data_IF_718413460040
#
_entry.id   IF_718413460040
#
_cell.length_a   1.000
_cell.length_b   1.000
_cell.length_c   1.000
_cell.angle_alpha   90.00
_cell.angle_beta   90.00
_cell.angle_gamma   90.00
#
_symmetry.space_group_name_H-M   'P 1'
#
loop_
_entity.id
_entity.type
_entity.pdbx_description
1 polymer ?
#
# COMPACT_ATOMS: atom_id res chain seq x y z
N UNK A 1 18.33 26.39 17.35
CA UNK A 1 17.33 26.94 17.18
C UNK A 1 16.29 25.76 18.07
N UNK A 2 15.41 26.34 19.16
CA UNK A 2 15.16 25.87 20.07
C UNK A 2 13.81 24.92 18.76
N UNK A 3 13.43 23.52 19.39
CA UNK A 3 12.09 22.72 19.00
C UNK A 3 10.92 23.71 18.91
N UNK A 4 10.64 24.25 20.26
CA UNK A 4 9.18 25.14 20.21
C UNK A 4 8.96 26.40 19.44
N UNK A 5 9.96 27.46 18.99
CA UNK A 5 10.02 28.23 17.70
C UNK A 5 9.63 27.39 16.53
N UNK A 6 10.43 26.01 16.33
CA UNK A 6 9.83 25.77 14.76
C UNK A 6 8.92 24.67 14.69
N UNK A 7 8.26 24.21 16.30
CA UNK A 7 6.52 24.04 15.67
C UNK A 7 5.91 24.91 15.94
N UNK A 8 5.69 26.33 16.64
CA UNK A 8 5.36 27.48 16.34
C UNK A 8 4.91 28.16 14.69
N UNK A 9 6.29 27.66 14.13
CA UNK A 9 6.20 28.56 12.41
C UNK A 9 5.62 27.43 11.84
N UNK A 10 5.68 26.12 12.18
CA UNK A 10 5.14 25.23 11.52
C UNK A 10 3.48 24.70 11.71
N UNK A 11 3.30 25.13 12.92
CA UNK A 11 1.68 25.24 13.33
C UNK A 11 1.47 26.40 12.11
N UNK A 12 2.25 27.50 11.63
CA UNK A 12 1.40 28.92 10.93
C UNK A 12 1.76 28.31 9.50
N UNK A 13 2.25 26.58 9.34
CA UNK A 13 2.04 26.59 8.15
C UNK A 13 3.67 26.94 7.08
N UNK A 14 4.38 27.13 7.99
CA UNK A 14 5.77 27.61 7.22
C UNK A 14 6.32 26.41 6.24
N UNK A 15 6.81 26.37 5.31
CA UNK A 15 7.47 25.19 4.78
C UNK A 15 9.21 25.21 5.11
N UNK A 16 9.63 26.42 5.31
CA UNK A 16 11.07 26.12 5.54
C UNK A 16 11.33 25.61 7.27
N UNK A 17 10.04 26.15 8.34
CA UNK A 17 10.29 25.42 9.37
C UNK A 17 10.11 23.68 9.66
N UNK A 18 8.89 23.31 8.56
CA UNK A 18 9.00 21.94 8.41
C UNK A 18 10.45 21.63 8.02
N UNK A 19 10.95 21.51 7.19
CA UNK A 19 12.05 21.36 6.16
C UNK A 19 13.45 21.35 7.29
N UNK A 20 13.57 22.36 8.65
CA UNK A 20 14.35 22.33 9.05
C UNK A 20 14.25 21.73 10.18
N UNK A 21 12.73 21.29 10.94
CA UNK A 21 12.62 20.07 12.08
C UNK A 21 12.56 19.02 11.52
N UNK A 22 12.34 18.78 10.31
CA UNK A 22 12.82 16.99 9.32
C UNK A 22 14.26 16.96 9.49
N UNK A 23 15.12 18.25 8.87
CA UNK A 23 16.96 17.90 9.24
C UNK A 23 17.52 17.63 10.49
N UNK A 24 16.67 18.26 11.67
CA UNK A 24 17.46 18.26 12.55
C UNK A 24 16.66 16.47 13.66
N UNK A 25 15.63 15.96 13.02
CA UNK A 25 15.33 14.80 13.72
C UNK A 25 15.47 13.61 12.96
N UNK A 26 16.03 13.85 11.54
CA UNK A 26 15.78 12.57 10.37
C UNK A 26 16.97 11.36 11.15
N UNK A 27 17.61 11.69 11.42
CA UNK A 27 19.11 10.72 11.44
C UNK A 27 18.70 9.58 12.93
N UNK A 28 17.40 10.44 13.62
CA UNK A 28 17.95 10.16 14.95
C UNK A 28 16.35 8.64 14.73
N UNK A 29 15.31 9.68 13.74
CA UNK A 29 14.28 8.82 12.92
C UNK A 29 14.48 7.55 12.29
N UNK A 30 15.77 7.70 12.01
CA UNK A 30 15.81 6.85 10.53
C UNK A 30 16.58 5.97 11.47
N UNK A 31 17.61 6.01 12.07
CA UNK A 31 18.35 5.19 13.15
C UNK A 31 17.64 4.03 13.90
N UNK A 32 16.88 4.93 14.59
CA UNK A 32 15.46 3.88 15.24
C UNK A 32 14.98 2.97 14.18
N UNK A 33 14.42 3.49 13.03
CA UNK A 33 14.01 2.78 11.99
C UNK A 33 14.21 2.06 11.59
N UNK A 34 16.32 1.41 11.32
CA UNK A 34 17.00 0.69 11.22
C UNK A 34 17.09 -0.24 11.86
N UNK A 35 16.88 0.27 13.36
CA UNK A 35 17.59 -0.93 14.31
C UNK A 35 16.45 -1.64 14.65
N UNK A 36 15.41 -1.34 14.10
CA UNK A 36 13.92 -2.30 14.23
C UNK A 36 13.05 -2.54 13.15
N UNK A 37 14.00 -2.68 11.54
CA UNK A 37 14.16 -3.15 10.71
C UNK A 37 15.16 -3.91 10.06
N UNK A 38 16.24 -4.10 10.62
CA UNK A 38 17.54 -4.28 9.72
C UNK A 38 17.55 -4.06 8.76
N UNK A 39 17.05 -3.48 8.17
CA UNK A 39 16.59 -2.98 6.43
C UNK A 39 16.80 -1.70 6.22
N UNK A 40 17.79 -1.36 5.01
CA UNK A 40 18.07 0.30 4.53
C UNK A 40 17.27 0.61 4.25
N UNK A 41 16.10 -0.33 3.14
CA UNK A 41 14.97 0.39 1.87
C UNK A 41 13.69 0.67 2.76
N UNK A 42 13.65 -0.48 3.84
CA UNK A 42 12.20 -0.40 4.89
C UNK A 42 12.94 0.64 5.36
N UNK A 43 13.87 0.99 6.49
CA UNK A 43 14.21 1.72 6.91
C UNK A 43 14.10 3.53 6.48
N UNK A 44 14.00 3.43 5.43
CA UNK A 44 14.21 4.66 4.42
C UNK A 44 12.80 4.83 4.07
N UNK A 45 11.89 3.60 3.78
CA UNK A 45 10.36 4.25 3.81
C UNK A 45 9.63 4.39 4.80
N UNK A 46 10.11 4.14 6.42
CA UNK A 46 9.35 3.65 7.47
C UNK A 46 9.85 5.42 8.10
N UNK A 47 10.74 6.05 7.62
CA UNK A 47 11.52 7.18 7.85
C UNK A 47 10.60 8.06 7.30
N UNK A 48 9.96 8.08 6.10
CA UNK A 48 9.98 9.06 5.27
C UNK A 48 7.63 9.15 5.88
N UNK A 49 7.32 7.93 6.14
CA UNK A 49 6.11 7.59 6.30
C UNK A 49 6.17 8.22 8.04
N UNK A 50 6.68 7.81 8.79
CA UNK A 50 6.68 8.51 10.09
C UNK A 50 6.60 10.25 10.19
N UNK A 51 7.68 10.60 8.80
CA UNK A 51 7.27 12.55 9.20
C UNK A 51 6.44 12.67 8.26
N UNK A 52 5.77 11.88 7.72
CA UNK A 52 4.28 12.00 6.72
C UNK A 52 3.14 11.84 8.01
N UNK A 53 3.64 11.27 9.34
CA UNK A 53 2.26 11.17 9.81
C UNK A 53 2.85 12.30 10.93
N UNK A 54 3.92 12.05 11.28
CA UNK A 54 4.36 13.72 12.24
C UNK A 54 3.73 14.65 12.36
N UNK A 55 3.81 15.38 11.11
CA UNK A 55 3.48 16.09 10.55
C UNK A 55 1.77 17.07 10.30
N UNK A 56 1.35 15.86 9.85
CA UNK A 56 -0.34 15.59 9.60
C UNK A 56 -0.76 15.49 11.10
N UNK A 57 -0.01 15.18 12.27
CA UNK A 57 -0.56 15.12 13.52
C UNK A 57 0.35 15.86 14.46
N UNK A 58 0.87 16.76 14.10
CA UNK A 58 1.43 18.11 15.02
C UNK A 58 1.27 18.48 15.84
N UNK A 59 -0.17 18.63 15.20
CA UNK A 59 -1.53 19.93 16.19
C UNK A 59 -1.42 18.69 17.61
N UNK A 60 -1.02 17.64 17.90
CA UNK A 60 -1.77 17.33 18.86
C UNK A 60 -0.66 17.31 20.32
N UNK A 61 0.56 17.41 19.36
CA UNK A 61 1.73 17.32 20.49
C UNK A 61 1.57 18.31 21.76
N UNK A 62 1.25 17.88 22.55
CA UNK A 62 0.56 19.06 23.99
C UNK A 62 2.08 19.82 24.64
N UNK A 63 3.31 19.33 24.30
CA UNK A 63 4.71 19.69 24.77
C UNK A 63 4.66 19.05 26.10
N UNK A 64 4.18 18.35 26.73
CA UNK A 64 4.10 17.34 28.00
C UNK A 64 5.74 16.44 27.98
N UNK A 65 6.07 16.49 26.68
CA UNK A 65 7.23 15.96 26.64
C UNK A 65 8.56 16.23 25.43
N UNK A 66 9.80 16.25 25.69
CA UNK A 66 10.50 16.46 24.23
C UNK A 66 9.87 16.03 22.81
N UNK A 67 10.07 16.54 22.25
CA UNK A 67 9.95 16.73 20.58
C UNK A 67 10.11 14.87 20.14
N UNK A 68 11.25 14.70 20.74
CA UNK A 68 12.31 13.68 20.18
C UNK A 68 11.40 12.53 20.96
N UNK A 69 10.59 12.05 22.01
CA UNK A 69 10.06 11.57 22.76
C UNK A 69 9.02 11.30 22.00
N UNK A 70 8.30 12.01 21.20
CA UNK A 70 6.45 12.32 20.71
C UNK A 70 7.24 11.30 19.03
N UNK A 71 8.10 12.21 18.75
CA UNK A 71 8.62 11.56 17.16
C UNK A 71 9.30 9.68 17.43
N UNK A 72 9.62 9.37 18.77
CA UNK A 72 10.27 8.06 18.70
C UNK A 72 8.91 6.98 18.70
N UNK A 73 7.51 7.75 19.41
CA UNK A 73 6.60 7.34 19.75
C UNK A 73 5.83 6.74 18.28
N UNK A 74 5.81 8.01 17.81
CA UNK A 74 5.07 8.56 16.35
C UNK A 74 5.97 7.15 15.39
N UNK A 75 7.27 6.84 15.14
CA UNK A 75 8.40 6.00 14.27
C UNK A 75 7.88 5.04 14.78
N UNK A 76 7.95 4.48 15.94
CA UNK A 76 7.64 3.16 16.56
C UNK A 76 6.60 2.59 15.84
N UNK A 77 5.23 3.05 15.84
CA UNK A 77 4.24 3.47 15.40
C UNK A 77 3.57 2.72 14.10
N UNK A 78 4.72 3.47 13.71
CA UNK A 78 4.56 3.35 11.68
C UNK A 78 5.61 1.64 11.61
N UNK A 79 6.65 1.92 11.95
CA UNK A 79 7.60 0.68 11.62
C UNK A 79 6.57 -0.53 12.28
N UNK A 80 6.37 -0.75 13.43
CA UNK A 80 5.68 -1.75 14.09
C UNK A 80 4.16 -2.20 13.06
N UNK A 81 3.57 -1.23 12.77
CA UNK A 81 2.27 -1.48 11.62
C UNK A 81 2.63 -1.74 10.85
N UNK A 82 3.86 -1.30 9.89
CA UNK A 82 4.66 -1.41 8.68
C UNK A 82 5.09 -3.16 8.55
N UNK A 83 5.60 -3.55 9.41
CA UNK A 83 6.49 -4.62 9.49
C UNK A 83 5.14 -5.73 9.50
N UNK A 84 4.34 -5.32 9.95
CA UNK A 84 3.00 -6.05 10.55
C UNK A 84 2.85 -6.67 8.61
N UNK A 85 2.58 -5.53 7.58
CA UNK A 85 1.87 -5.47 6.54
C UNK A 85 2.55 -6.13 6.14
N UNK A 86 4.23 -6.15 5.85
CA UNK A 86 5.35 -6.70 5.14
C UNK A 86 5.33 -8.12 5.46
N UNK A 87 5.52 -8.41 6.47
CA UNK A 87 5.13 -9.98 6.94
C UNK A 87 3.95 -10.24 6.06
N UNK A 88 2.93 -9.89 6.31
CA UNK A 88 1.56 -10.52 5.49
C UNK A 88 1.36 -10.21 4.37
N UNK A 89 2.40 -9.45 3.05
CA UNK A 89 2.59 -9.30 2.17
C UNK A 89 3.62 -10.75 1.49
N UNK A 90 4.80 -10.60 2.13
CA UNK A 90 5.61 -11.45 2.25
C UNK A 90 4.92 -13.05 2.18
N UNK A 91 4.17 -13.45 3.15
CA UNK A 91 2.77 -14.49 3.60
C UNK A 91 2.49 -15.34 2.08
N UNK A 92 2.07 -13.94 1.68
CA UNK A 92 1.33 -14.27 0.12
C UNK A 92 2.07 -13.81 -1.05
N UNK A 93 2.69 -14.10 -0.87
CA UNK A 93 4.17 -13.64 -1.88
C UNK A 93 4.75 -15.23 -2.52
N UNK A 94 4.42 -16.14 -0.97
CA UNK A 94 5.56 -17.21 -0.97
C UNK A 94 4.14 -18.17 -1.52
N UNK A 95 3.06 -17.81 -1.98
CA UNK A 95 2.41 -19.09 -2.70
C UNK A 95 2.41 -19.33 -4.23
N UNK A 96 3.00 -18.21 -4.73
CA UNK A 96 3.99 -18.71 -6.64
C UNK A 96 3.83 -19.85 -6.95
N UNK A 97 4.55 -20.62 -6.03
CA UNK A 97 5.18 -22.17 -6.48
C UNK A 97 3.75 -23.08 -6.38
N UNK A 98 3.23 -22.61 -5.15
CA UNK A 98 1.83 -23.80 -4.89
C UNK A 98 1.13 -23.47 -6.02
N UNK A 99 0.90 -22.02 -6.69
CA UNK A 99 -0.12 -21.92 -7.83
C UNK A 99 0.26 -22.45 -8.59
N UNK A 100 1.74 -22.99 -9.06
CA UNK A 100 2.54 -22.98 -10.39
C UNK A 100 2.21 -24.62 -10.41
N UNK A 101 2.34 -25.07 -9.06
CA UNK A 101 2.17 -26.42 -8.89
C UNK A 101 0.60 -26.95 -9.01
N UNK A 102 -0.47 -26.19 -8.56
CA UNK A 102 -1.93 -26.19 -8.81
C UNK A 102 -2.19 -25.98 -10.43
N UNK A 103 -1.56 -25.22 -11.26
CA UNK A 103 -1.33 -24.72 -12.52
C UNK A 103 -0.90 -26.38 -13.31
N UNK A 104 0.56 -27.34 -12.71
CA UNK A 104 0.57 -28.22 -13.48
C UNK A 104 0.11 -29.34 -13.14
N UNK A 105 -0.63 -30.27 -12.12
CA UNK A 105 -1.78 -30.74 -11.90
C UNK A 105 -3.24 -30.57 -12.38
N UNK A 106 -3.37 -29.02 -12.66
CA UNK A 106 -4.70 -28.84 -13.89
C UNK A 106 -4.48 -29.47 -15.12
N UNK A 107 -2.74 -29.10 -15.53
CA UNK A 107 -2.49 -29.63 -17.01
C UNK A 107 -2.20 -30.73 -16.70
N UNK A 108 -2.72 -31.84 -15.90
CA UNK A 108 -2.47 -33.61 -16.11
C UNK A 108 -3.78 -33.76 -16.08
N UNK A 109 -5.12 -32.63 -15.73
CA UNK A 109 -6.62 -33.54 -14.83
C UNK A 109 -7.11 -33.32 -16.89
N UNK A 110 -7.54 -34.49 -17.23
CA UNK A 110 -8.19 -34.55 -18.13
C UNK A 110 -8.92 -33.89 -19.52
N UNK A 111 -7.89 -34.77 -20.89
CA UNK A 111 -7.98 -33.91 -22.34
C UNK A 111 -9.85 -33.97 -22.22
N UNK A 112 -10.49 -34.49 -21.91
CA UNK A 112 -11.71 -34.47 -22.17
C UNK A 112 -12.75 -32.79 -21.60
N UNK A 113 -12.20 -32.39 -20.37
CA UNK A 113 -12.21 -31.31 -19.69
C UNK A 113 -12.09 -29.94 -20.84
N UNK A 114 -11.46 -30.08 -21.77
CA UNK A 114 -11.01 -28.77 -22.71
C UNK A 114 -12.36 -29.02 -23.93
N UNK A 115 -12.80 -30.59 -24.41
CA UNK A 115 -13.53 -30.56 -25.08
C UNK A 115 -14.71 -30.25 -24.95
N UNK A 116 -15.27 -30.84 -23.23
CA UNK A 116 -16.35 -30.54 -23.23
C UNK A 116 -17.20 -29.08 -23.08
N UNK A 117 -15.76 -27.73 -22.46
CA UNK A 117 -15.66 -26.38 -22.30
C UNK A 117 -15.98 -25.90 -23.69
N UNK A 118 -15.50 -26.43 -24.76
CA UNK A 118 -15.67 -25.88 -26.37
C UNK A 118 -16.91 -26.18 -26.87
N UNK A 119 -17.43 -27.70 -26.48
CA UNK A 119 -19.08 -28.02 -26.90
C UNK A 119 -19.67 -27.08 -26.55
N UNK A 120 -19.75 -27.03 -25.05
CA UNK A 120 -20.64 -26.31 -23.96
C UNK A 120 -20.97 -24.48 -24.35
N UNK A 121 -19.42 -24.33 -24.69
CA UNK A 121 -18.91 -22.63 -25.53
C UNK A 121 -20.07 -22.76 -26.81
N UNK A 122 -20.09 -23.38 -27.57
CA UNK A 122 -20.88 -23.58 -29.05
C UNK A 122 -21.90 -23.83 -28.79
N UNK A 123 -22.87 -24.44 -27.59
CA UNK A 123 -23.95 -24.67 -27.39
C UNK A 123 -25.01 -23.30 -27.27
N UNK A 124 -24.06 -22.64 -26.19
CA UNK A 124 -24.19 -20.79 -26.14
C UNK A 124 -24.38 -19.97 -27.23
N UNK A 125 -23.87 -20.04 -28.46
CA UNK A 125 -23.76 -19.12 -29.38
C UNK A 125 -24.41 -19.50 -29.95
N UNK A 126 -25.49 -19.89 -30.09
CA UNK A 126 -26.54 -19.87 -31.56
C UNK A 126 -27.86 -19.52 -30.97
N UNK A 127 -28.41 -18.89 -29.20
CA UNK A 127 -29.49 -18.17 -29.19
C UNK A 127 -29.01 -16.39 -29.41
N UNK A 128 -27.90 -16.53 -28.83
CA UNK A 128 -27.44 -14.90 -28.49
C UNK A 128 -27.45 -13.81 -29.84
N UNK A 129 -27.21 -14.50 -30.95
CA UNK A 129 -26.90 -13.68 -32.08
C UNK A 129 -27.98 -13.54 -32.83
N UNK A 130 -29.63 -13.35 -32.77
CA UNK A 130 -30.64 -13.24 -33.04
C UNK A 130 -31.56 -12.46 -32.53
N UNK A 131 -30.62 -11.51 -31.58
CA UNK A 131 -31.49 -11.02 -30.46
C UNK A 131 -31.65 -9.49 -30.97
N UNK A 132 -30.29 -9.43 -31.86
CA UNK A 132 -30.06 -7.70 -32.26
C UNK A 132 -30.08 -6.97 -34.19
N UNK A 133 -30.82 -7.56 -33.93
CA UNK A 133 -30.87 -7.08 -35.83
C UNK A 133 -32.59 -7.11 -36.58
N UNK A 134 -33.21 -5.98 -35.81
CA UNK A 134 -34.54 -6.02 -36.31
C UNK A 134 -35.41 -4.73 -35.79
N UNK A 135 -34.40 -3.80 -35.31
CA UNK A 135 -35.14 -2.25 -34.88
C UNK A 135 -34.49 -1.26 -35.96
N UNK A 136 -34.30 -1.62 -36.96
CA UNK A 136 -34.08 -0.20 -37.98
C UNK A 136 -35.00 -0.77 -39.36
N UNK A 137 -36.21 -0.37 -39.38
CA UNK A 137 -36.91 0.05 -40.46
C UNK A 137 -38.36 0.44 -40.68
N UNK A 138 -38.97 1.11 -40.08
CA UNK A 138 -40.07 1.91 -40.38
C UNK A 138 -40.67 3.03 -39.32
N UNK A 139 -39.62 4.27 -39.46
CA UNK A 139 -40.10 5.53 -39.48
C UNK A 139 -40.40 6.46 -41.03
N UNK A 140 -42.04 6.69 -41.31
CA UNK A 140 -41.84 7.01 -42.50
C UNK A 140 -43.32 6.75 -43.00
N UNK A 141 -44.10 7.73 -42.39
CA UNK A 141 -45.27 8.57 -43.32
C UNK A 141 -46.39 9.06 -41.55
#
# INVERSE_FOLDING_TARGET
>A
MEDSQLLAKVRAGDPAAERALYDAHVDRVYRLAYRMTGDDALAQDFTQEAFIRAFNKLHTFRGDSALSTWMHTVTTSVVLNGLRKVKKFRKSEIDLEKARAVSGESSRAEPDLRDRLRQAVHGLAKPILQVGLGAAAAAGR
#
